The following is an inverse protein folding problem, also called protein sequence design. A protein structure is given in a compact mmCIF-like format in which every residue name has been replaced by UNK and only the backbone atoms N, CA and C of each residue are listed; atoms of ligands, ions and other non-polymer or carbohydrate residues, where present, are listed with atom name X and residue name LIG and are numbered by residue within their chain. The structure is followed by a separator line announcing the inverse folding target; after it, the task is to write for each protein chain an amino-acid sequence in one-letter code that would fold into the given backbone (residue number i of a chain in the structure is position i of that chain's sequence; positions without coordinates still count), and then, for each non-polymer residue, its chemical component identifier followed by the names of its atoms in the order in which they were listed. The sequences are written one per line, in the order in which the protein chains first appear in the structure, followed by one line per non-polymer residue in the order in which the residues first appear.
data_IF_484970997738
#
_entry.id   IF_484970997738
#
_cell.length_a   1.000
_cell.length_b   1.000
_cell.length_c   1.000
_cell.angle_alpha   90.00
_cell.angle_beta   90.00
_cell.angle_gamma   90.00
#
_symmetry.space_group_name_H-M   'P 1'
#
loop_
_entity.id
_entity.type
_entity.pdbx_description
1 polymer ?
#
# COMPACT_ATOMS: atom_id res chain seq x y z
N UNK A 1 7.91 3.42 -23.93
CA UNK A 1 6.77 3.22 -22.61
C UNK A 1 5.72 2.31 -23.20
N UNK A 2 5.43 1.18 -22.69
CA UNK A 2 4.36 0.10 -22.92
C UNK A 2 3.54 0.58 -21.67
N UNK A 3 2.31 1.07 -22.03
CA UNK A 3 1.34 0.99 -21.05
C UNK A 3 0.66 0.04 -20.75
N UNK A 4 -0.29 -0.38 -19.51
CA UNK A 4 -0.88 -1.54 -19.19
C UNK A 4 -2.26 -0.86 -18.79
N UNK A 5 -2.97 -1.82 -19.87
CA UNK A 5 -4.50 -1.79 -19.68
C UNK A 5 -4.88 -2.21 -18.34
N UNK A 6 -6.07 -1.77 -17.59
CA UNK A 6 -6.35 -2.35 -16.39
C UNK A 6 -7.63 -2.41 -16.06
N UNK A 7 -8.50 -3.42 -15.80
CA UNK A 7 -9.62 -3.59 -15.73
C UNK A 7 -10.14 -3.84 -14.06
N UNK A 8 -10.95 -3.27 -13.65
CA UNK A 8 -11.42 -3.76 -12.05
C UNK A 8 -13.22 -3.94 -12.41
N UNK A 9 -13.04 -5.29 -11.46
CA UNK A 9 -14.65 -5.91 -11.80
C UNK A 9 -15.05 -6.19 -10.47
N UNK A 10 -16.66 -5.08 -9.95
CA UNK A 10 -16.72 -5.56 -8.73
C UNK A 10 -18.51 -6.33 -9.18
N UNK A 11 -18.45 -7.50 -8.26
CA UNK A 11 -19.72 -8.45 -8.19
C UNK A 11 -20.59 -7.86 -7.63
N UNK A 12 -21.96 -8.53 -7.50
CA UNK A 12 -23.32 -8.45 -6.37
C UNK A 12 -22.42 -8.22 -5.26
N UNK A 13 -23.27 -7.72 -4.26
CA UNK A 13 -23.15 -8.01 -3.07
C UNK A 13 -23.71 -8.85 -2.33
N UNK A 14 -23.13 -9.70 -1.41
CA UNK A 14 -23.67 -10.84 -0.40
C UNK A 14 -24.76 -10.85 0.63
N UNK A 15 -25.28 -11.17 1.00
CA UNK A 15 -25.97 -10.90 2.37
C UNK A 15 -25.23 -10.38 3.49
N UNK A 16 -24.39 -10.00 3.54
CA UNK A 16 -23.47 -9.16 4.46
C UNK A 16 -23.11 -8.01 3.16
N UNK A 17 -23.49 -7.78 2.45
CA UNK A 17 -23.42 -6.49 1.63
C UNK A 17 -21.36 -6.56 0.79
N UNK A 18 -20.80 -6.99 1.34
CA UNK A 18 -19.76 -7.47 1.01
C UNK A 18 -19.64 -7.76 -1.19
N UNK A 19 -18.60 -7.31 -1.76
CA UNK A 19 -18.93 -7.26 -3.07
C UNK A 19 -17.39 -7.56 -2.98
N UNK A 20 -17.37 -9.15 -3.99
CA UNK A 20 -16.13 -9.37 -4.45
C UNK A 20 -15.50 -8.46 -5.81
N UNK A 21 -13.75 -8.10 -5.62
CA UNK A 21 -13.66 -7.36 -6.48
C UNK A 21 -12.53 -8.61 -7.48
N UNK A 22 -12.07 -7.84 -8.16
CA UNK A 22 -11.24 -8.81 -9.34
C UNK A 22 -10.73 -7.27 -10.19
N UNK A 23 -9.16 -7.65 -10.35
CA UNK A 23 -8.39 -6.83 -10.81
C UNK A 23 -7.59 -7.38 -12.22
N UNK A 24 -7.78 -7.10 -13.33
CA UNK A 24 -7.36 -7.84 -14.44
C UNK A 24 -6.36 -6.95 -15.51
N UNK A 25 -5.24 -7.06 -15.90
CA UNK A 25 -4.19 -6.69 -16.61
C UNK A 25 -4.03 -7.17 -17.77
N UNK A 26 -3.80 -6.21 -18.81
CA UNK A 26 -2.72 -6.66 -20.18
C UNK A 26 -2.17 -5.34 -20.70
N UNK A 27 -1.15 -6.14 -21.09
CA UNK A 27 0.03 -4.87 -22.37
C UNK A 27 -0.84 -3.70 -23.00
N UNK A 28 -0.55 -3.17 -22.71
CA UNK A 28 -1.45 -1.74 -23.34
C UNK A 28 -1.36 -1.70 -25.39
N UNK A 29 -0.55 -2.80 -25.74
CA UNK A 29 -0.43 -3.08 -26.84
C UNK A 29 -0.62 -3.97 -27.62
N UNK A 30 -1.33 -5.03 -26.55
CA UNK A 30 -1.63 -6.54 -26.88
C UNK A 30 -2.31 -6.30 -28.12
N UNK A 31 -2.83 -7.37 -28.97
CA UNK A 31 -3.29 -7.80 -29.96
C UNK A 31 -5.08 -8.01 -29.21
N UNK A 32 -5.87 -8.16 -29.86
CA UNK A 32 -7.03 -8.14 -28.73
C UNK A 32 -7.29 -9.54 -28.82
N UNK A 33 -6.99 -10.52 -29.54
CA UNK A 33 -6.50 -12.05 -28.69
C UNK A 33 -6.24 -12.30 -27.83
N UNK A 34 -4.94 -11.67 -27.40
CA UNK A 34 -4.07 -11.29 -25.99
C UNK A 34 -4.94 -11.86 -24.50
N UNK A 35 -5.12 -13.08 -23.87
CA UNK A 35 -6.46 -12.61 -22.53
C UNK A 35 -5.77 -11.91 -21.70
N UNK A 36 -6.80 -11.36 -20.97
CA UNK A 36 -6.35 -10.65 -19.72
C UNK A 36 -6.16 -11.32 -18.93
N UNK A 37 -5.05 -11.15 -18.05
CA UNK A 37 -4.37 -11.49 -16.95
C UNK A 37 -4.93 -11.47 -15.17
N UNK A 38 -5.57 -11.99 -14.72
CA UNK A 38 -5.91 -11.98 -13.24
C UNK A 38 -4.81 -11.58 -12.24
N UNK A 39 -4.56 -10.31 -11.67
CA UNK A 39 -3.44 -9.87 -10.87
C UNK A 39 -3.83 -9.42 -9.58
N UNK A 40 -5.49 -9.35 -9.22
CA UNK A 40 -5.53 -9.34 -8.04
C UNK A 40 -7.30 -9.97 -7.45
N UNK A 41 -7.41 -10.17 -6.59
CA UNK A 41 -9.15 -10.66 -6.20
C UNK A 41 -8.75 -9.94 -4.31
N UNK A 42 -10.07 -9.88 -4.49
CA UNK A 42 -10.64 -9.49 -2.92
C UNK A 42 -12.11 -9.06 -2.81
N UNK A 43 -12.51 -8.29 -1.90
CA UNK A 43 -14.19 -7.77 -1.61
C UNK A 43 -13.80 -6.62 -0.87
N UNK A 44 -14.52 -5.52 -1.46
CA UNK A 44 -15.09 -4.20 -0.58
C UNK A 44 -16.67 -4.58 0.11
N UNK A 45 -16.50 -3.91 1.72
CA UNK A 45 -17.58 -4.06 2.31
C UNK A 45 -18.13 -2.28 2.98
N UNK A 46 -18.86 -2.49 2.97
CA UNK A 46 -19.61 -0.97 3.81
C UNK A 46 -18.48 -1.04 5.06
N UNK A 47 -18.51 -0.05 5.55
CA UNK A 47 -17.85 0.66 6.67
C UNK A 47 -18.05 0.10 8.16
N UNK A 48 -18.88 0.31 8.28
CA UNK A 48 -19.86 -0.55 9.48
C UNK A 48 -19.41 -1.94 9.43
N UNK A 49 -19.36 -2.91 8.50
CA UNK A 49 -18.90 -4.08 8.86
C UNK A 49 -17.35 -4.05 9.08
N UNK A 50 -16.52 -3.13 8.85
CA UNK A 50 -15.11 -3.09 8.73
C UNK A 50 -14.50 -2.93 10.08
N UNK A 51 -15.00 -2.35 10.96
CA UNK A 51 -14.72 -1.70 12.36
C UNK A 51 -14.74 -3.37 13.12
N UNK A 52 -14.48 -4.34 12.69
CA UNK A 52 -14.44 -5.58 13.60
C UNK A 52 -13.14 -6.10 13.90
N UNK A 53 -12.00 -5.00 13.37
CA UNK A 53 -10.57 -5.84 13.65
C UNK A 53 -9.15 -4.89 13.96
N UNK A 54 -9.43 -3.70 13.57
CA UNK A 54 -8.80 -2.33 13.89
C UNK A 54 -8.15 -3.01 15.38
N UNK A 55 -6.93 -3.05 15.51
CA UNK A 55 -6.42 -3.61 17.26
C UNK A 55 -6.25 -1.73 17.59
N UNK A 56 -7.26 -1.23 18.42
CA UNK A 56 -7.76 0.05 19.05
C UNK A 56 -6.36 0.63 19.65
N UNK A 57 -5.83 0.04 20.72
CA UNK A 57 -4.39 -0.22 21.27
C UNK A 57 -3.15 0.66 20.16
N UNK A 58 -3.20 0.11 19.15
CA UNK A 58 -2.38 0.62 18.21
C UNK A 58 -2.47 2.17 17.42
N UNK A 59 -3.76 2.33 17.65
CA UNK A 59 -4.17 3.50 17.25
C UNK A 59 -3.78 4.82 18.68
N UNK A 60 -3.95 4.28 19.63
CA UNK A 60 -4.04 4.48 20.71
C UNK A 60 -2.44 5.39 21.06
N UNK A 61 -1.62 4.23 20.78
CA UNK A 61 0.19 4.40 20.35
C UNK A 61 0.39 6.01 20.13
N UNK A 62 -0.76 5.96 18.17
CA UNK A 62 -0.11 7.34 17.49
C UNK A 62 -0.05 8.71 18.52
N UNK A 63 -1.09 8.74 19.28
CA UNK A 63 -1.25 9.91 20.10
C UNK A 63 0.12 10.58 21.00
N UNK A 64 1.30 9.51 21.13
CA UNK A 64 2.05 9.90 21.35
C UNK A 64 3.11 10.05 20.27
N UNK A 65 4.09 10.24 19.85
CA UNK A 65 4.52 10.61 18.72
C UNK A 65 5.92 11.03 18.88
N UNK A 66 7.60 10.65 19.12
CA UNK A 66 7.54 8.85 18.52
C UNK A 66 6.84 7.77 19.91
N UNK A 67 6.78 7.12 19.44
CA UNK A 67 5.92 5.48 20.62
C UNK A 67 6.65 5.85 21.28
N UNK A 68 5.81 5.36 22.55
CA UNK A 68 6.72 5.83 24.23
C UNK A 68 7.32 4.14 24.51
N UNK A 69 9.01 3.95 24.75
CA UNK A 69 9.35 2.92 25.17
C UNK A 69 9.53 1.67 23.73
N UNK A 70 9.90 2.93 22.22
CA UNK A 70 10.30 2.06 21.07
C UNK A 70 11.43 2.42 20.74
N UNK A 71 12.34 1.58 20.19
CA UNK A 71 13.52 1.27 19.80
C UNK A 71 13.75 2.14 18.60
N UNK A 72 14.56 3.32 17.99
CA UNK A 72 14.70 3.83 17.26
C UNK A 72 15.51 2.61 15.95
N UNK A 73 14.90 2.41 14.87
CA UNK A 73 15.93 1.77 13.89
C UNK A 73 16.85 2.11 13.14
N UNK A 74 17.90 2.21 13.56
CA UNK A 74 18.88 3.33 11.93
C UNK A 74 18.47 2.18 10.70
N UNK A 75 18.01 3.05 9.71
CA UNK A 75 17.96 2.95 8.05
C UNK A 75 18.93 3.03 7.58
N UNK A 76 20.23 3.36 7.82
CA UNK A 76 21.39 3.91 7.26
C UNK A 76 21.96 2.18 6.46
N UNK A 77 21.98 2.50 4.97
CA UNK A 77 22.03 1.47 4.24
C UNK A 77 20.89 0.69 3.55
N UNK A 78 19.50 1.23 4.34
CA UNK A 78 18.77 0.13 4.20
C UNK A 78 18.36 -0.02 2.64
N UNK A 79 18.17 1.23 1.89
CA UNK A 79 17.35 0.74 0.71
C UNK A 79 18.77 0.12 -0.91
N UNK A 80 19.62 0.43 -0.24
CA UNK A 80 20.80 -0.25 -1.01
C UNK A 80 20.98 -1.70 -0.60
N UNK A 81 20.49 -2.62 1.20
CA UNK A 81 20.79 -3.43 1.11
C UNK A 81 19.15 -4.30 0.56
N UNK A 82 18.06 -3.48 0.59
CA UNK A 82 17.00 -4.20 -0.43
C UNK A 82 17.33 -4.42 -1.95
N UNK A 83 18.22 -3.37 -2.22
CA UNK A 83 18.33 -3.51 -3.86
C UNK A 83 19.51 -4.56 -3.93
N UNK A 84 20.28 -4.96 -2.58
CA UNK A 84 21.37 -5.89 -3.00
C UNK A 84 20.00 -6.94 -3.12
N UNK A 85 19.12 -7.22 -2.56
CA UNK A 85 18.29 -8.25 -2.67
C UNK A 85 17.46 -8.33 -3.54
N UNK A 86 16.85 -7.73 -4.74
CA UNK A 86 16.62 -7.65 -6.12
C UNK A 86 15.31 -6.70 -6.12
N UNK A 87 15.31 -5.69 -4.39
CA UNK A 87 14.05 -4.47 -4.55
C UNK A 87 14.62 -3.41 -4.98
N UNK A 88 14.51 -3.70 -6.01
CA UNK A 88 14.92 -1.97 -6.93
C UNK A 88 13.86 -0.84 -7.13
N UNK A 89 14.07 -0.60 -5.74
CA UNK A 89 12.95 0.46 -5.20
C UNK A 89 13.90 1.90 -5.52
N UNK A 90 13.06 2.70 -6.88
CA UNK A 90 13.01 3.96 -7.20
C UNK A 90 13.15 5.37 -6.47
N UNK A 91 13.18 6.51 -6.62
CA UNK A 91 13.23 7.42 -6.29
C UNK A 91 11.54 7.61 -5.26
N UNK A 92 10.58 7.62 -6.44
CA UNK A 92 9.53 7.42 -5.84
C UNK A 92 8.99 6.59 -4.48
N UNK A 93 9.28 5.10 -4.39
CA UNK A 93 9.36 4.59 -3.40
C UNK A 93 10.53 4.65 -2.01
N UNK A 94 11.25 5.54 -2.06
CA UNK A 94 12.30 5.68 -0.66
C UNK A 94 11.53 6.29 -0.63
N UNK A 95 10.37 6.39 0.69
CA UNK A 95 9.82 7.60 1.42
C UNK A 95 9.76 7.58 2.92
N UNK A 96 10.33 5.94 2.86
CA UNK A 96 10.54 5.67 4.37
C UNK A 96 11.54 6.57 4.96
N UNK A 97 11.57 7.39 6.26
CA UNK A 97 12.35 8.49 7.11
C UNK A 97 12.78 7.65 8.59
N UNK A 98 11.69 7.32 9.63
CA UNK A 98 12.42 6.77 10.83
C UNK A 98 11.45 5.45 10.94
N UNK A 99 12.10 4.31 11.90
CA UNK A 99 10.84 3.68 12.13
C UNK A 99 11.23 2.98 13.71
N UNK A 100 10.87 2.80 14.36
CA UNK A 100 10.75 2.59 15.47
C UNK A 100 10.27 1.04 16.19
N UNK A 101 10.42 -0.05 16.46
CA UNK A 101 10.17 -1.01 17.84
C UNK A 101 9.53 -0.60 18.77
N UNK A 102 8.88 -1.47 18.94
CA UNK A 102 7.78 -1.54 20.49
C UNK A 102 7.36 -3.03 20.63
N UNK A 103 8.08 -4.36 21.02
CA UNK A 103 7.96 -5.58 21.63
C UNK A 103 7.71 -6.17 19.78
N UNK A 104 6.46 -6.26 19.14
CA UNK A 104 6.33 -6.96 17.93
C UNK A 104 5.32 -5.66 17.60
N UNK A 105 5.09 -4.58 17.76
CA UNK A 105 4.82 -3.51 17.03
C UNK A 105 5.68 -3.14 16.36
N UNK A 106 5.68 -2.39 14.95
CA UNK A 106 6.39 -1.51 14.43
C UNK A 106 5.75 -0.19 13.21
N UNK A 107 6.29 1.49 13.86
CA UNK A 107 6.14 2.24 13.89
C UNK A 107 6.93 3.21 12.76
N UNK A 108 6.38 3.35 11.76
CA UNK A 108 7.09 3.97 10.93
C UNK A 108 6.74 6.15 10.56
N UNK A 109 7.60 6.49 9.96
CA UNK A 109 7.52 7.44 9.30
C UNK A 109 7.77 7.54 7.90
N UNK A 110 6.54 7.59 7.17
CA UNK A 110 7.28 7.28 5.58
C UNK A 110 6.32 8.73 4.79
N UNK A 111 7.17 9.12 3.83
CA UNK A 111 6.56 10.42 3.44
C UNK A 111 7.04 10.84 2.03
N UNK A 112 5.95 10.74 1.35
CA UNK A 112 5.91 11.22 -0.35
C UNK A 112 7.54 12.21 -0.64
N UNK A 113 7.57 11.65 -1.80
CA UNK A 113 8.57 12.66 -2.74
C UNK A 113 7.65 14.23 -2.82
N UNK A 114 8.56 15.57 -2.52
CA UNK A 114 7.87 16.52 -2.99
C UNK A 114 7.46 16.45 -4.35
N UNK A 115 7.85 16.21 -5.14
CA UNK A 115 7.15 16.14 -6.98
C UNK A 115 5.75 15.02 -6.90
N UNK A 116 5.97 14.07 -6.05
CA UNK A 116 4.63 13.23 -5.82
C UNK A 116 3.19 13.48 -4.68
N UNK A 117 3.74 14.47 -3.76
CA UNK A 117 3.04 14.90 -2.90
C UNK A 117 2.02 15.99 -3.79
N UNK A 118 2.57 16.95 -4.44
CA UNK A 118 1.59 18.14 -5.75
C UNK A 118 0.77 17.32 -6.22
N UNK A 119 0.79 15.61 -6.56
CA UNK A 119 -0.05 14.89 -7.24
C UNK A 119 -0.82 13.71 -6.55
N UNK A 120 -0.65 13.69 -4.80
CA UNK A 120 -0.90 13.13 -4.07
C UNK A 120 -2.53 12.97 -4.21
N UNK A 121 -3.55 14.57 -4.17
CA UNK A 121 -4.84 14.25 -3.90
C UNK A 121 -5.77 13.45 -5.10
N UNK A 122 -4.65 13.09 -5.98
CA UNK A 122 -5.41 12.49 -7.01
C UNK A 122 -5.86 10.78 -6.76
N UNK A 123 -5.48 10.67 -5.78
CA UNK A 123 -5.34 9.48 -4.77
C UNK A 123 -5.64 9.31 -3.74
N UNK A 124 -6.81 8.15 -3.24
CA UNK A 124 -6.87 8.09 -1.67
C UNK A 124 -5.80 7.83 -0.91
N UNK A 125 -5.29 6.89 -1.21
CA UNK A 125 -3.37 6.69 -1.03
C UNK A 125 -3.02 6.49 -2.07
N UNK A 126 -1.50 7.35 -1.84
CA UNK A 126 -0.70 7.27 -3.03
C UNK A 126 -0.14 5.55 -3.14
N UNK A 127 0.36 5.22 -4.12
CA UNK A 127 0.72 3.75 -4.20
C UNK A 127 2.11 3.72 -3.67
N UNK A 128 2.93 4.84 -4.06
CA UNK A 128 4.39 4.50 -3.24
C UNK A 128 4.00 5.23 -1.82
N UNK A 129 3.36 5.41 -1.19
CA UNK A 129 3.31 5.48 -0.03
C UNK A 129 2.52 4.29 0.97
N UNK A 130 1.99 3.74 0.33
CA UNK A 130 1.46 2.56 0.67
C UNK A 130 2.31 0.81 0.70
N UNK A 131 2.85 1.43 -0.17
CA UNK A 131 4.62 0.18 -0.89
C UNK A 131 5.38 0.17 0.20
#
# INVERSE_FOLDING_TARGET
TGGTQVQVSVGAPDEAGRRPLTVHARPSGASEDEPWRRVGTGAVAPDEIADGGADSGAFDALAQWPPRNAEDIDLTGHYEDLAARGFGYGPAFRGLRRVWRAGDTVFAEVVLPEDLAAESHRYGLHPALLD
#
